data_IF_382536952149
#
_entry.id   IF_382536952149
#
_cell.length_a   1.000
_cell.length_b   1.000
_cell.length_c   1.000
_cell.angle_alpha   90.00
_cell.angle_beta   90.00
_cell.angle_gamma   90.00
#
_symmetry.space_group_name_H-M   'P 1'
#
loop_
_entity.id
_entity.type
_entity.pdbx_description
1 polymer ?
#
# COMPACT_ATOMS: atom_id res chain seq x y z
N UNK A 1 -0.79 -23.32 29.42
CA UNK A 1 0.41 -23.01 27.51
C UNK A 1 0.19 -21.53 27.41
N UNK A 2 1.05 -20.85 27.47
CA UNK A 2 0.75 -19.67 26.24
C UNK A 2 0.38 -19.22 24.97
N UNK A 3 -1.00 -18.84 24.71
CA UNK A 3 -1.42 -18.94 23.15
C UNK A 3 -0.45 -17.95 22.63
N UNK A 4 -0.65 -18.42 21.60
CA UNK A 4 0.17 -17.39 20.75
C UNK A 4 -0.55 -17.02 19.28
N UNK A 5 -0.56 -15.73 19.04
CA UNK A 5 -0.63 -14.93 17.87
C UNK A 5 0.30 -14.46 17.27
N UNK A 6 0.41 -14.84 16.12
CA UNK A 6 0.98 -14.88 14.83
C UNK A 6 0.83 -13.66 13.25
N UNK A 7 1.25 -12.71 13.33
CA UNK A 7 1.54 -11.89 13.02
C UNK A 7 2.52 -11.74 11.47
N UNK A 8 2.03 -11.97 10.03
CA UNK A 8 3.19 -11.42 8.77
C UNK A 8 2.45 -9.97 8.43
N UNK A 9 3.86 -9.36 8.90
CA UNK A 9 4.36 -8.21 8.29
C UNK A 9 3.92 -7.12 9.32
N UNK A 10 4.25 -5.81 9.52
CA UNK A 10 4.87 -4.87 9.75
C UNK A 10 4.23 -3.75 9.17
N UNK A 11 3.65 -3.45 7.87
CA UNK A 11 2.97 -2.28 7.50
C UNK A 11 1.60 -1.88 8.09
N UNK A 12 1.05 -0.98 7.64
CA UNK A 12 0.03 -0.61 8.04
C UNK A 12 -1.15 -1.37 8.67
N UNK A 13 -1.47 -2.58 8.37
CA UNK A 13 -2.59 -3.43 8.95
C UNK A 13 -2.14 -4.31 9.95
N UNK A 14 -0.69 -5.23 9.79
CA UNK A 14 -0.12 -5.66 10.49
C UNK A 14 0.11 -5.00 12.07
N UNK A 15 0.67 -3.92 12.03
CA UNK A 15 0.81 -2.76 13.06
C UNK A 15 -0.25 -2.68 14.01
N UNK A 16 -1.57 -2.52 13.06
CA UNK A 16 -2.68 -1.95 13.74
C UNK A 16 -3.84 -3.22 14.30
N UNK A 17 -3.09 -4.72 13.65
CA UNK A 17 -3.81 -5.82 13.89
C UNK A 17 -2.96 -6.41 15.26
N UNK A 18 -1.48 -5.87 15.33
CA UNK A 18 -0.66 -6.28 16.60
C UNK A 18 -1.41 -5.00 18.03
N UNK A 19 -1.75 -4.23 17.69
CA UNK A 19 -1.76 -3.05 19.10
C UNK A 19 -3.27 -3.23 19.01
N UNK A 20 -4.22 -3.92 18.22
CA UNK A 20 -5.66 -4.01 18.72
C UNK A 20 -5.48 -4.86 19.24
N UNK A 21 -5.01 -6.59 18.62
CA UNK A 21 -5.18 -7.50 19.52
C UNK A 21 -4.21 -7.35 21.28
N UNK A 22 -3.22 -6.74 21.11
CA UNK A 22 -2.88 -6.15 22.62
C UNK A 22 -3.64 -5.32 23.37
N UNK A 23 -4.31 -4.34 22.81
CA UNK A 23 -5.13 -3.91 23.71
C UNK A 23 -6.14 -4.94 24.77
N UNK A 24 -7.21 -5.72 23.45
CA UNK A 24 -8.39 -6.37 23.73
C UNK A 24 -7.41 -7.62 24.77
N UNK A 25 -6.81 -8.04 24.96
CA UNK A 25 -5.81 -8.97 25.46
C UNK A 25 -5.76 -8.76 26.83
N UNK A 26 -5.28 -7.16 27.06
CA UNK A 26 -4.66 -6.40 28.08
C UNK A 26 -6.46 -6.10 29.27
N UNK A 27 -7.04 -5.77 28.36
CA UNK A 27 -8.65 -5.08 28.95
C UNK A 27 -9.12 -6.45 29.28
N UNK A 28 -8.71 -7.77 29.21
CA UNK A 28 -9.02 -8.94 29.56
C UNK A 28 -8.68 -9.26 30.27
N UNK A 29 -7.28 -8.96 30.82
CA UNK A 29 -6.61 -9.50 31.72
C UNK A 29 -5.59 -11.22 31.44
N UNK A 30 -5.52 -10.84 30.16
CA UNK A 30 -5.40 -12.25 29.02
C UNK A 30 -3.86 -12.19 28.78
N UNK A 31 -2.88 -11.87 29.74
CA UNK A 31 -1.61 -12.11 29.82
C UNK A 31 -0.89 -13.48 29.29
N UNK A 32 -1.56 -14.51 29.16
CA UNK A 32 -1.32 -15.78 28.22
C UNK A 32 -1.28 -15.89 27.18
N UNK A 33 -2.11 -14.39 26.51
CA UNK A 33 -1.89 -14.67 25.55
C UNK A 33 -0.53 -14.01 24.50
N UNK A 34 0.18 -14.28 23.54
CA UNK A 34 1.49 -13.34 23.34
C UNK A 34 1.29 -13.11 22.16
N UNK A 35 1.38 -12.09 21.46
CA UNK A 35 1.58 -11.15 19.88
C UNK A 35 2.15 -10.93 19.65
N UNK A 36 2.38 -11.92 18.47
CA UNK A 36 3.97 -11.55 17.94
C UNK A 36 4.25 -11.09 16.37
N UNK A 37 4.76 -9.99 15.95
CA UNK A 37 4.41 -9.59 14.70
C UNK A 37 6.11 -9.74 14.21
N UNK A 38 6.19 -10.97 12.82
CA UNK A 38 7.31 -11.67 12.25
C UNK A 38 6.90 -10.19 10.68
N UNK A 39 8.36 -9.79 10.57
CA UNK A 39 8.82 -9.01 9.55
C UNK A 39 10.11 -8.41 9.01
N UNK A 40 10.58 -8.39 7.86
CA UNK A 40 11.67 -8.11 7.67
C UNK A 40 12.33 -6.74 8.20
N UNK A 41 11.26 -5.96 8.89
CA UNK A 41 11.92 -4.66 9.14
C UNK A 41 11.16 -4.45 10.45
N UNK A 42 11.66 -4.03 11.58
CA UNK A 42 10.58 -2.97 12.41
C UNK A 42 9.98 -1.66 12.32
N UNK A 43 9.51 -1.24 11.01
CA UNK A 43 9.21 -0.22 11.09
C UNK A 43 7.77 0.20 10.11
N UNK A 44 6.95 1.07 10.12
CA UNK A 44 6.32 1.60 9.42
C UNK A 44 6.61 2.21 7.98
N UNK A 45 6.43 1.62 6.69
CA UNK A 45 6.87 2.10 5.74
C UNK A 45 5.68 3.00 5.22
N UNK A 46 5.71 4.03 4.75
CA UNK A 46 4.61 5.09 4.62
C UNK A 46 4.53 4.97 2.88
N UNK A 47 4.50 4.01 2.13
CA UNK A 47 4.52 3.66 0.78
C UNK A 47 3.53 4.50 0.36
N UNK A 48 2.23 4.82 0.72
CA UNK A 48 1.74 6.27 -0.04
C UNK A 48 2.28 7.48 -0.40
N UNK A 49 3.58 7.83 -0.20
CA UNK A 49 4.41 8.84 0.12
C UNK A 49 5.52 8.09 -1.13
N UNK A 50 5.81 7.42 -1.29
CA UNK A 50 7.02 6.67 -2.09
C UNK A 50 6.83 7.45 -3.55
N UNK A 51 6.15 8.07 -4.26
CA UNK A 51 6.36 8.91 -5.31
C UNK A 51 6.93 10.47 -4.94
N UNK A 52 6.48 10.63 -3.96
CA UNK A 52 7.76 12.07 -3.41
C UNK A 52 9.03 11.87 -3.66
N UNK A 53 10.29 12.81 -3.07
CA UNK A 53 11.55 12.68 -2.90
C UNK A 53 12.12 12.70 -1.79
N UNK A 54 13.15 12.25 -1.14
CA UNK A 54 13.72 11.79 0.12
C UNK A 54 13.40 10.10 0.60
N UNK A 55 12.70 9.47 -0.33
CA UNK A 55 11.81 8.24 0.22
C UNK A 55 12.32 7.62 1.62
N UNK A 56 13.47 7.57 2.06
CA UNK A 56 14.37 7.54 2.98
C UNK A 56 13.59 7.26 4.27
N UNK A 57 13.21 8.70 4.03
CA UNK A 57 12.96 10.08 5.37
C UNK A 57 10.93 9.18 6.04
N UNK A 58 10.35 8.22 4.84
CA UNK A 58 8.78 7.98 5.01
C UNK A 58 8.97 6.40 5.83
N UNK A 59 9.49 6.07 6.50
CA UNK A 59 9.58 4.98 7.84
C UNK A 59 9.53 5.54 8.95
N UNK A 60 8.71 4.74 10.04
CA UNK A 60 8.62 5.01 11.45
C UNK A 60 9.01 3.83 12.35
N UNK A 61 10.10 3.92 13.18
CA UNK A 61 10.26 2.53 13.87
C UNK A 61 9.01 2.04 14.98
N UNK A 62 9.24 1.08 14.83
CA UNK A 62 7.98 0.73 15.67
C UNK A 62 8.45 -0.12 16.76
N UNK A 63 9.35 -0.70 17.14
CA UNK A 63 9.96 -0.96 18.25
C UNK A 63 9.36 -0.43 19.80
N UNK A 64 9.97 0.92 19.67
CA UNK A 64 9.43 2.06 21.08
C UNK A 64 7.61 1.13 21.19
N UNK A 65 7.07 1.77 20.23
CA UNK A 65 5.41 1.16 20.62
C UNK A 65 5.11 -0.03 20.62
N UNK A 66 5.71 -1.54 19.89
CA UNK A 66 5.96 -2.59 20.79
C UNK A 66 5.84 -2.58 22.16
N UNK A 67 7.08 -2.23 22.28
CA UNK A 67 7.95 -2.21 23.73
C UNK A 67 6.28 -1.84 24.75
N UNK A 68 5.81 -0.87 24.36
CA UNK A 68 5.13 -0.10 25.09
C UNK A 68 3.64 -0.96 25.45
N UNK A 69 2.78 -1.57 24.27
CA UNK A 69 2.45 -2.53 24.43
C UNK A 69 2.74 -3.89 24.83
N UNK A 70 3.51 -4.17 24.64
CA UNK A 70 3.75 -5.50 24.91
C UNK A 70 3.60 -6.36 23.93
N UNK A 71 3.85 -6.14 22.54
CA UNK A 71 3.93 -7.18 21.26
C UNK A 71 5.08 -7.62 21.02
N UNK A 72 5.96 -8.34 20.47
CA UNK A 72 6.66 -9.13 20.72
C UNK A 72 7.10 -9.03 19.15
N UNK A 73 8.61 -8.79 18.61
CA UNK A 73 9.07 -8.68 17.40
C UNK A 73 9.95 -9.70 16.91
N UNK A 74 9.59 -10.31 15.82
CA UNK A 74 10.91 -11.49 15.04
C UNK A 74 11.36 -10.48 13.74
N UNK A 75 12.41 -10.71 13.46
CA UNK A 75 13.16 -9.92 12.31
C UNK A 75 13.42 -11.20 11.20
N UNK A 76 12.86 -11.30 10.36
CA UNK A 76 12.66 -12.28 9.40
C UNK A 76 11.67 -12.23 7.86
N UNK A 77 11.87 -13.36 7.80
CA UNK A 77 11.27 -13.17 6.08
C UNK A 77 10.33 -14.57 5.61
N UNK A 78 8.82 -14.33 6.13
CA UNK A 78 8.69 -15.69 6.18
C UNK A 78 8.43 -16.54 4.66
N UNK A 79 8.64 -17.65 4.88
CA UNK A 79 9.10 -18.55 3.40
C UNK A 79 8.17 -18.73 3.22
N UNK A 80 7.15 -20.18 4.06
CA UNK A 80 6.43 -21.05 4.05
C UNK A 80 5.21 -21.18 5.28
N UNK A 81 4.05 -21.35 4.75
CA UNK A 81 3.41 -21.91 6.03
C UNK A 81 2.39 -22.75 6.07
N UNK A 82 2.72 -23.45 6.76
CA UNK A 82 1.85 -24.85 7.24
C UNK A 82 0.55 -24.64 8.05
N UNK A 83 -0.59 -24.78 7.18
CA UNK A 83 -1.78 -24.15 7.98
C UNK A 83 -2.11 -25.21 8.94
N UNK A 84 -1.89 -26.59 8.32
CA UNK A 84 -2.21 -28.12 9.00
C UNK A 84 -1.68 -27.80 10.67
N UNK A 85 -0.07 -27.94 10.73
CA UNK A 85 0.46 -28.07 11.41
C UNK A 85 0.62 -26.42 12.17
N UNK A 86 -0.06 -25.73 12.05
CA UNK A 86 -0.21 -24.45 12.65
C UNK A 86 1.18 -23.78 12.91
N UNK A 87 2.53 -23.74 11.72
CA UNK A 87 3.61 -22.91 11.59
C UNK A 87 3.89 -22.37 10.22
N UNK A 88 4.91 -21.59 10.69
CA UNK A 88 5.25 -20.52 9.85
C UNK A 88 7.05 -20.33 9.71
N UNK A 89 7.48 -20.90 8.41
CA UNK A 89 8.55 -20.86 8.09
C UNK A 89 9.27 -19.37 7.66
N UNK A 90 10.60 -19.25 8.36
CA UNK A 90 11.23 -17.65 7.97
C UNK A 90 12.67 -17.90 8.27
N UNK A 91 13.40 -16.81 7.11
CA UNK A 91 14.71 -16.67 6.71
C UNK A 91 15.15 -15.84 8.15
N UNK A 92 15.59 -16.04 9.24
CA UNK A 92 15.86 -15.03 10.29
C UNK A 92 17.01 -14.19 9.76
N UNK A 93 17.32 -13.72 10.38
CA UNK A 93 18.73 -11.99 10.02
C UNK A 93 20.18 -12.96 9.53
N UNK A 94 20.27 -14.38 9.70
CA UNK A 94 21.87 -14.99 9.69
C UNK A 94 21.20 -15.81 8.59
N UNK A 95 19.85 -15.88 7.90
CA UNK A 95 19.53 -16.46 6.38
C UNK A 95 19.42 -17.82 7.16
N UNK A 96 19.05 -18.57 8.45
CA UNK A 96 18.69 -19.53 8.83
C UNK A 96 17.54 -19.70 8.43
N UNK A 97 16.90 -20.96 7.94
CA UNK A 97 15.16 -21.08 8.42
C UNK A 97 14.92 -21.94 9.28
N UNK A 98 13.85 -21.30 10.22
CA UNK A 98 13.61 -21.63 11.56
C UNK A 98 11.64 -21.01 11.31
N UNK A 99 11.84 -21.87 12.44
CA UNK A 99 10.17 -22.47 12.36
C UNK A 99 9.50 -21.82 13.58
N UNK A 100 8.38 -20.81 13.61
CA UNK A 100 7.49 -20.43 14.59
C UNK A 100 5.88 -21.03 14.76
N UNK A 101 5.47 -21.56 15.96
CA UNK A 101 4.42 -21.80 15.50
C UNK A 101 3.39 -20.99 16.10
N UNK A 102 1.98 -21.58 16.06
CA UNK A 102 0.85 -20.21 16.49
C UNK A 102 -0.42 -20.89 16.76
N UNK A 103 -1.49 -20.36 17.30
CA UNK A 103 -2.55 -20.51 17.84
C UNK A 103 -3.91 -19.73 16.45
N UNK A 104 -2.87 -18.60 16.35
CA UNK A 104 -3.83 -17.39 15.45
C UNK A 104 -2.71 -17.27 14.44
N UNK A 105 -3.45 -16.88 13.11
CA UNK A 105 -2.07 -16.89 12.22
C UNK A 105 -2.99 -15.19 11.11
N UNK A 106 -2.40 -14.25 11.69
CA UNK A 106 -2.86 -12.94 10.73
C UNK A 106 -2.32 -12.58 9.36
N UNK A 107 -2.47 -12.74 8.16
CA UNK A 107 -2.13 -12.44 6.99
C UNK A 107 -2.16 -10.99 6.97
N UNK A 108 -0.75 -10.69 6.82
CA UNK A 108 -0.82 -8.84 7.13
C UNK A 108 0.48 -8.40 5.94
N UNK A 109 0.86 -9.24 4.91
CA UNK A 109 2.30 -9.37 4.32
C UNK A 109 1.34 -8.31 2.68
N UNK A 110 1.02 -7.39 2.56
CA UNK A 110 0.65 -6.84 1.86
C UNK A 110 0.22 -7.08 0.43
N UNK A 111 0.96 -6.16 -0.32
CA UNK A 111 1.18 -6.50 -2.17
C UNK A 111 2.33 -5.81 -2.49
N UNK A 112 2.82 -5.97 -4.20
CA UNK A 112 3.57 -5.76 -4.73
C UNK A 112 2.82 -5.24 -6.08
N UNK A 113 3.92 -5.06 -7.08
CA UNK A 113 3.64 -4.65 -8.36
C UNK A 113 4.78 -5.99 -8.75
N UNK A 114 3.45 -6.65 -9.77
CA UNK A 114 3.98 -7.88 -10.34
C UNK A 114 4.73 -7.20 -11.78
N UNK A 115 5.99 -7.62 -12.13
CA UNK A 115 6.96 -6.84 -13.11
C UNK A 115 6.64 -7.90 -14.36
N UNK A 116 5.33 -8.36 -14.88
CA UNK A 116 4.81 -9.59 -16.07
C UNK A 116 5.04 -8.76 -17.43
N UNK A 117 4.95 -7.71 -17.51
CA UNK A 117 5.48 -7.32 -19.14
C UNK A 117 7.00 -7.56 -19.17
N UNK A 118 7.15 -7.75 -20.94
CA UNK A 118 8.54 -8.04 -21.15
C UNK A 118 8.98 -7.16 -21.04
N UNK A 119 10.29 -7.64 -20.66
CA UNK A 119 11.44 -6.53 -20.25
C UNK A 119 11.37 -5.26 -19.24
N UNK A 120 10.29 -5.51 -18.15
CA UNK A 120 10.10 -4.88 -17.08
C UNK A 120 10.82 -5.14 -15.70
N UNK A 121 11.09 -5.92 -15.52
CA UNK A 121 11.93 -6.16 -14.68
C UNK A 121 13.58 -5.80 -14.64
N UNK A 122 14.00 -5.59 -15.96
CA UNK A 122 15.26 -5.19 -16.18
C UNK A 122 15.08 -3.71 -16.45
N UNK A 123 14.17 -3.14 -17.15
CA UNK A 123 14.62 -1.83 -17.45
C UNK A 123 13.23 -0.70 -16.91
N UNK A 124 12.29 -1.12 -15.84
CA UNK A 124 11.38 -0.55 -15.55
C UNK A 124 11.88 -0.02 -14.13
N UNK A 125 10.86 1.08 -13.94
CA UNK A 125 11.18 1.41 -12.40
C UNK A 125 9.81 1.50 -11.53
N UNK A 126 9.62 1.06 -10.48
CA UNK A 126 8.31 1.35 -9.47
C UNK A 126 8.65 2.15 -8.28
N UNK A 127 7.57 2.51 -7.63
CA UNK A 127 7.65 3.08 -6.40
C UNK A 127 6.64 2.18 -5.25
N UNK A 128 6.91 1.05 -5.67
CA UNK A 128 5.78 0.54 -4.81
C UNK A 128 6.53 -0.01 -3.56
N UNK A 129 7.85 -0.41 -3.15
CA UNK A 129 8.72 -0.51 -2.36
C UNK A 129 9.80 0.39 -1.86
N UNK A 130 10.25 0.76 -0.86
CA UNK A 130 10.96 1.78 -0.39
C UNK A 130 12.37 1.82 -1.33
N UNK A 131 12.83 0.86 -1.54
CA UNK A 131 14.20 -0.14 -2.28
C UNK A 131 13.65 0.75 -3.75
N UNK A 132 12.72 0.48 -3.96
CA UNK A 132 12.18 0.11 -5.90
C UNK A 132 12.56 2.02 -5.76
N UNK A 133 11.74 2.63 -5.12
CA UNK A 133 11.44 4.24 -5.12
C UNK A 133 13.16 4.71 -5.04
N UNK A 134 13.57 4.21 -3.99
CA UNK A 134 14.83 5.23 -3.88
C UNK A 134 16.17 4.83 -4.78
N UNK A 135 15.77 3.54 -5.53
CA UNK A 135 16.55 3.53 -7.10
C UNK A 135 15.80 4.46 -8.35
N UNK A 136 14.87 4.38 -8.16
CA UNK A 136 14.29 5.61 -8.98
C UNK A 136 14.66 6.66 -8.78
N UNK A 137 14.65 7.37 -7.51
CA UNK A 137 15.59 8.72 -7.49
C UNK A 137 16.43 8.73 -7.55
N UNK A 138 17.54 7.83 -7.47
CA UNK A 138 19.27 7.82 -7.82
C UNK A 138 19.45 7.75 -9.32
N UNK A 139 18.35 6.94 -10.03
CA UNK A 139 18.60 7.13 -11.55
C UNK A 139 18.35 8.48 -11.85
N UNK A 140 17.00 9.07 -11.27
CA UNK A 140 16.66 10.83 -11.59
C UNK A 140 17.66 11.70 -11.38
N UNK A 141 18.46 11.46 -10.42
CA UNK A 141 19.40 12.26 -10.26
C UNK A 141 20.93 12.18 -11.42
N UNK A 142 20.71 11.29 -11.56
CA UNK A 142 21.97 10.77 -12.91
C UNK A 142 21.42 11.19 -14.16
N UNK A 143 20.23 11.54 -14.52
CA UNK A 143 19.77 12.55 -15.75
C UNK A 143 20.44 13.90 -16.17
N UNK A 144 21.12 14.26 -15.24
CA UNK A 144 21.23 15.86 -14.91
C UNK A 144 23.12 15.97 -15.36
N UNK A 145 23.54 14.58 -15.91
CA UNK A 145 24.91 13.81 -16.02
C UNK A 145 25.18 13.08 -17.85
N UNK A 146 23.83 13.23 -18.20
CA UNK A 146 23.70 12.38 -19.22
C UNK A 146 23.07 13.88 -20.72
N UNK A 147 23.67 13.76 -21.84
CA UNK A 147 23.73 14.17 -22.67
C UNK A 147 21.94 14.86 -22.97
N UNK A 148 21.62 15.73 -23.27
CA UNK A 148 20.34 16.36 -23.86
C UNK A 148 19.74 15.51 -24.74
N UNK A 149 18.63 14.88 -24.68
CA UNK A 149 17.98 14.15 -25.56
C UNK A 149 16.84 14.28 -25.20
N UNK A 150 15.66 13.47 -25.77
CA UNK A 150 14.25 13.84 -26.17
C UNK A 150 13.65 12.57 -24.65
N UNK A 151 14.66 11.23 -24.79
CA UNK A 151 14.62 10.08 -24.38
C UNK A 151 15.17 10.74 -22.33
N UNK A 152 16.22 11.42 -22.78
CA UNK A 152 16.40 11.38 -20.97
C UNK A 152 15.47 12.21 -20.37
N UNK A 153 14.68 13.14 -20.98
CA UNK A 153 13.79 14.52 -21.08
C UNK A 153 12.55 14.01 -20.68
N UNK A 154 12.06 13.09 -20.96
CA UNK A 154 10.87 12.01 -20.99
C UNK A 154 10.74 11.26 -19.88
N UNK A 155 9.80 10.91 -19.12
CA UNK A 155 8.77 10.04 -18.20
C UNK A 155 8.09 9.60 -18.52
N UNK A 156 7.86 8.25 -18.53
CA UNK A 156 6.60 7.41 -19.17
C UNK A 156 6.02 6.58 -17.74
N UNK A 157 4.87 6.82 -17.30
CA UNK A 157 4.11 6.21 -15.93
C UNK A 157 2.91 5.44 -16.71
N UNK A 158 3.38 4.10 -16.92
CA UNK A 158 2.55 2.92 -17.13
C UNK A 158 1.36 2.82 -15.89
N UNK A 159 0.31 2.88 -16.56
CA UNK A 159 -1.33 3.07 -15.79
C UNK A 159 -1.47 4.45 -15.12
N UNK A 160 -3.03 5.19 -15.34
CA UNK A 160 -3.43 5.72 -15.02
C UNK A 160 -4.48 5.80 -13.49
N UNK A 161 -4.02 4.99 -12.81
CA UNK A 161 -4.60 4.67 -11.72
C UNK A 161 -3.97 5.70 -10.65
N UNK A 162 -4.38 5.37 -9.33
CA UNK A 162 -4.15 6.35 -7.95
C UNK A 162 -2.91 6.80 -7.89
N UNK A 163 -1.87 5.79 -7.66
CA UNK A 163 -0.33 6.04 -7.75
C UNK A 163 0.09 6.65 -9.06
N UNK A 164 -0.33 6.14 -9.83
CA UNK A 164 -0.20 6.47 -11.34
C UNK A 164 0.12 8.46 -11.71
N UNK A 165 -1.52 8.68 -11.20
CA UNK A 165 -1.69 9.78 -11.35
C UNK A 165 -1.22 10.87 -10.07
N UNK A 166 -0.43 10.55 -9.41
CA UNK A 166 0.71 10.90 -8.30
C UNK A 166 1.94 10.99 -8.69
N UNK A 167 2.17 9.74 -8.96
CA UNK A 167 4.01 9.68 -9.77
C UNK A 167 3.69 10.88 -10.80
N UNK A 168 2.63 10.25 -11.82
CA UNK A 168 2.90 11.65 -12.92
C UNK A 168 2.69 13.21 -12.97
N UNK A 169 2.09 13.60 -11.87
CA UNK A 169 1.57 15.23 -11.18
C UNK A 169 2.91 15.68 -10.23
N UNK A 170 3.50 14.65 -10.08
CA UNK A 170 5.15 15.02 -9.01
C UNK A 170 6.38 15.45 -10.38
N UNK A 171 6.19 14.50 -11.40
CA UNK A 171 7.20 14.53 -12.10
C UNK A 171 7.55 15.31 -12.59
N UNK A 172 6.69 16.42 -13.25
CA UNK A 172 7.20 18.07 -14.04
C UNK A 172 8.06 18.54 -12.72
N UNK A 173 7.59 19.03 -11.65
CA UNK A 173 8.24 19.66 -10.68
C UNK A 173 9.76 18.92 -10.64
N UNK A 174 10.00 17.82 -10.17
CA UNK A 174 10.98 16.78 -9.86
C UNK A 174 12.18 16.88 -11.43
N UNK A 175 11.81 16.77 -12.16
CA UNK A 175 12.67 17.05 -13.47
C UNK A 175 12.90 18.43 -13.81
N UNK A 176 12.49 19.59 -13.28
CA UNK A 176 12.53 20.71 -13.65
C UNK A 176 13.71 21.07 -12.60
N UNK A 177 13.92 20.90 -11.20
CA UNK A 177 14.99 20.62 -10.41
C UNK A 177 16.06 20.49 -10.77
N UNK A 178 15.87 18.85 -11.71
CA UNK A 178 17.29 18.14 -11.40
C UNK A 178 18.32 18.77 -13.17
N UNK A 179 16.64 18.79 -14.25
CA UNK A 179 17.02 19.16 -15.49
C UNK A 179 17.73 21.05 -16.16
N UNK A 180 16.64 21.70 -14.78
CA UNK A 180 16.73 23.03 -15.47
C UNK A 180 15.51 23.30 -15.83
N UNK A 181 14.65 24.71 -15.56
CA UNK A 181 13.56 25.13 -16.36
C UNK A 181 13.36 24.77 -17.61
N UNK A 182 14.64 25.47 -18.17
CA UNK A 182 14.90 25.64 -19.82
C UNK A 182 14.87 23.79 -20.95
N UNK A 183 14.62 22.86 -19.63
CA UNK A 183 14.43 21.23 -20.66
C UNK A 183 13.45 21.01 -20.67
N UNK A 184 13.36 20.31 -22.05
CA UNK A 184 11.91 20.51 -22.96
C UNK A 184 11.61 19.33 -22.42
N UNK A 185 11.46 19.45 -20.96
CA UNK A 185 10.56 17.74 -20.17
C UNK A 185 9.48 17.55 -20.49
N UNK A 186 9.25 16.15 -20.44
CA UNK A 186 7.66 15.39 -20.78
C UNK A 186 7.49 14.99 -20.15
N UNK A 187 6.04 14.46 -19.54
CA UNK A 187 5.67 12.90 -18.68
C UNK A 187 4.00 12.77 -19.14
N UNK A 188 4.46 11.43 -19.66
CA UNK A 188 3.46 10.74 -20.62
C UNK A 188 2.84 9.71 -19.49
N UNK A 189 1.32 9.51 -19.45
CA UNK A 189 0.80 8.36 -18.41
C UNK A 189 0.34 7.70 -20.33
N UNK A 190 0.40 6.14 -19.82
CA UNK A 190 0.04 5.28 -20.87
C UNK A 190 -1.29 4.35 -20.19
N UNK A 191 -2.18 4.43 -20.64
CA UNK A 191 -3.29 3.62 -20.11
C UNK A 191 -3.99 3.59 -21.17
N UNK A 192 -4.85 1.72 -21.32
CA UNK A 192 -5.77 1.05 -21.50
C UNK A 192 -7.20 2.08 -21.44
N UNK A 193 -7.46 3.11 -20.70
CA UNK A 193 -8.67 3.61 -20.72
C UNK A 193 -8.63 4.01 -21.77
N UNK A 194 -10.13 4.58 -21.99
CA UNK A 194 -10.25 5.95 -22.97
C UNK A 194 -10.60 7.06 -22.42
N UNK A 195 -10.49 7.56 -21.59
CA UNK A 195 -10.64 8.82 -20.50
C UNK A 195 -9.24 8.70 -19.20
N UNK A 196 -8.64 9.15 -19.20
CA UNK A 196 -7.83 10.17 -18.09
C UNK A 196 -8.34 9.67 -16.64
N UNK A 197 -7.91 9.18 -15.71
CA UNK A 197 -8.69 8.53 -14.34
C UNK A 197 -9.89 7.85 -14.76
N UNK A 198 -9.77 7.03 -15.65
CA UNK A 198 -11.40 6.19 -15.95
C UNK A 198 -11.66 5.68 -15.05
N UNK A 199 -11.13 5.30 -13.79
CA UNK A 199 -11.51 4.47 -12.54
C UNK A 199 -12.60 5.03 -11.54
N UNK A 200 -12.51 6.93 -12.11
CA UNK A 200 -13.17 7.62 -11.17
C UNK A 200 -14.10 8.76 -11.45
N UNK A 201 -14.63 8.99 -10.95
CA UNK A 201 -16.08 9.85 -11.14
C UNK A 201 -15.89 10.83 -12.06
N UNK A 202 -16.89 11.58 -12.50
CA UNK A 202 -16.90 12.41 -13.61
C UNK A 202 -16.22 13.50 -13.21
N UNK A 203 -16.67 14.06 -11.85
CA UNK A 203 -16.23 15.49 -11.36
C UNK A 203 -14.81 14.99 -10.81
N UNK A 204 -14.26 14.23 -10.36
CA UNK A 204 -13.09 13.24 -10.07
C UNK A 204 -12.08 13.36 -11.46
N UNK A 205 -12.23 13.32 -12.50
CA UNK A 205 -12.11 12.92 -13.70
C UNK A 205 -11.90 14.16 -14.22
N UNK A 206 -12.78 15.19 -14.21
CA UNK A 206 -12.35 16.81 -14.42
C UNK A 206 -11.11 17.85 -13.98
N UNK A 207 -11.17 17.07 -12.55
CA UNK A 207 -10.01 17.51 -12.16
C UNK A 207 -8.71 17.10 -12.26
N UNK A 208 -8.77 15.57 -12.69
CA UNK A 208 -7.50 15.36 -12.88
C UNK A 208 -6.98 15.43 -14.43
N UNK A 209 -8.03 15.80 -15.26
CA UNK A 209 -7.25 16.04 -16.71
C UNK A 209 -6.82 17.60 -16.62
N UNK A 210 -7.82 18.42 -15.81
CA UNK A 210 -7.56 20.29 -15.26
C UNK A 210 -5.92 20.27 -14.97
N UNK A 211 -5.39 19.51 -13.72
CA UNK A 211 -4.53 19.35 -13.47
C UNK A 211 -3.74 18.69 -13.99
N UNK A 212 -3.56 17.40 -15.01
CA UNK A 212 -2.78 17.27 -16.03
C UNK A 212 -2.59 18.39 -16.81
N UNK A 213 -3.21 18.56 -17.40
CA UNK A 213 -3.37 20.43 -18.36
C UNK A 213 -2.42 21.39 -18.00
N UNK A 214 -2.35 21.19 -16.99
CA UNK A 214 -1.57 22.72 -16.39
C UNK A 214 -0.34 22.18 -15.99
N UNK A 215 -0.43 21.03 -15.61
CA UNK A 215 0.90 20.41 -15.13
C UNK A 215 2.12 20.15 -16.05
N UNK A 216 1.46 20.08 -17.49
CA UNK A 216 1.65 19.52 -19.29
C UNK A 216 2.23 17.85 -18.90
N UNK A 217 1.10 17.42 -17.96
CA UNK A 217 1.48 15.69 -18.09
C UNK A 217 0.43 15.39 -19.64
N UNK A 218 0.82 14.82 -20.30
CA UNK A 218 0.38 14.15 -21.50
C UNK A 218 -0.33 12.41 -21.01
N UNK A 219 -1.09 12.49 -22.27
CA UNK A 219 -1.95 10.99 -21.66
C UNK A 219 -1.99 10.32 -22.65
N UNK A 220 -1.66 8.86 -23.50
CA UNK A 220 -1.21 8.10 -24.22
C UNK A 220 -2.86 7.11 -23.78
N UNK A 221 -3.70 7.58 -23.93
CA UNK A 221 -5.17 6.97 -23.60
C UNK A 221 -5.47 5.28 -25.13
N UNK A 222 -6.47 4.78 -24.71
CA UNK A 222 -6.59 3.51 -25.08
C UNK A 222 -5.16 2.68 -25.63
N UNK A 223 -4.39 2.71 -24.84
CA UNK A 223 -2.61 2.37 -25.60
C UNK A 223 -2.56 1.30 -24.48
N UNK A 224 -2.19 -0.02 -25.22
CA UNK A 224 -1.87 -1.13 -23.66
C UNK A 224 -0.36 -1.59 -24.75
N UNK A 225 0.50 -1.97 -23.28
CA UNK A 225 2.22 -1.91 -23.76
C UNK A 225 2.65 -3.15 -23.89
N UNK A 226 3.23 -3.58 -24.73
CA UNK A 226 3.69 -4.54 -25.83
C UNK A 226 4.70 -5.12 -24.82
N UNK A 227 5.74 -3.84 -24.24
CA UNK A 227 7.16 -3.91 -23.81
C UNK A 227 7.88 -3.36 -23.64
N UNK A 228 8.79 -3.23 -22.63
CA UNK A 228 9.69 -2.20 -22.09
C UNK A 228 11.16 -2.62 -22.53
N UNK A 229 12.19 -1.59 -22.64
CA UNK A 229 13.62 -2.01 -22.97
C UNK A 229 14.22 -0.63 -22.72
N UNK A 230 15.72 -0.75 -22.69
CA UNK A 230 16.86 0.63 -22.17
C UNK A 230 16.38 1.82 -23.44
N UNK A 231 15.34 1.85 -24.60
CA UNK A 231 15.42 2.86 -25.22
C UNK A 231 14.30 3.50 -25.11
N UNK A 232 13.15 2.59 -24.16
CA UNK A 232 11.70 3.31 -23.74
C UNK A 232 10.74 2.28 -23.61
N UNK A 233 9.53 2.60 -24.00
CA UNK A 233 8.29 1.84 -24.46
C UNK A 233 7.85 1.94 -25.60
N UNK A 234 7.63 0.48 -25.56
CA UNK A 234 6.88 -0.34 -26.94
C UNK A 234 5.04 -0.16 -27.32
N UNK A 235 4.22 0.37 -27.21
CA UNK A 235 3.02 0.01 -27.80
C UNK A 235 2.42 -1.41 -28.63
N UNK A 236 1.23 -1.67 -27.97
CA UNK A 236 1.07 -3.36 -29.09
C UNK A 236 0.41 -2.82 -30.08
N UNK A 237 0.46 -1.51 -30.71
CA UNK A 237 0.06 -1.03 -32.20
C UNK A 237 1.30 -0.67 -32.87
N UNK A 238 1.89 -0.76 -32.32
CA UNK A 238 3.65 -0.42 -32.52
C UNK A 238 4.39 0.06 -32.55
N UNK A 239 3.92 1.65 -31.94
CA UNK A 239 4.65 2.80 -31.96
C UNK A 239 5.52 2.68 -30.42
N UNK A 240 6.67 3.29 -30.78
CA UNK A 240 7.77 3.04 -30.33
C UNK A 240 7.65 4.40 -29.37
N UNK A 241 7.85 4.67 -27.45
CA UNK A 241 7.91 6.23 -26.87
C UNK A 241 9.62 6.18 -26.10
N UNK A 242 10.22 6.46 -26.95
CA UNK A 242 11.67 7.34 -26.12
C UNK A 242 11.80 7.59 -24.82
N UNK A 243 11.77 6.67 -24.17
CA UNK A 243 12.54 7.34 -22.33
C UNK A 243 13.45 6.75 -21.86
N UNK A 244 14.26 7.47 -21.40
CA UNK A 244 15.56 6.73 -20.32
C UNK A 244 14.54 6.25 -19.22
N UNK A 245 13.34 6.80 -18.63
CA UNK A 245 12.70 6.17 -17.18
C UNK A 245 11.15 5.58 -17.74
N UNK A 246 11.26 4.72 -17.04
CA UNK A 246 9.78 4.10 -17.22
C UNK A 246 9.17 3.85 -15.94
N UNK A 247 8.20 3.92 -15.18
CA UNK A 247 7.76 3.74 -14.48
C UNK A 247 5.88 3.18 -14.22
N UNK A 248 6.70 1.60 -13.61
CA UNK A 248 5.26 0.84 -13.23
C UNK A 248 4.42 1.17 -12.46
N UNK A 249 2.93 1.61 -12.54
CA UNK A 249 1.81 1.69 -11.70
C UNK A 249 0.85 0.82 -11.72
N UNK A 250 1.20 -0.47 -12.72
CA UNK A 250 -0.10 -1.82 -12.42
C UNK A 250 0.42 -2.99 -12.40
N UNK A 251 -0.30 -3.45 -12.33
CA UNK A 251 -0.15 -4.70 -12.00
C UNK A 251 -0.46 -5.33 -10.68
N UNK A 252 -0.43 -4.74 -9.66
CA UNK A 252 -0.44 -4.94 -7.86
C UNK A 252 -1.68 -5.94 -7.95
N UNK A 253 -0.62 -7.08 -6.78
CA UNK A 253 -1.22 -8.31 -6.76
C UNK A 253 -0.56 -8.43 -5.08
N UNK A 254 -1.41 -9.10 -4.63
CA UNK A 254 -1.45 -9.46 -2.97
C UNK A 254 0.02 -10.58 -3.25
N UNK A 255 0.48 -10.27 -1.84
CA UNK A 255 1.95 -10.99 -1.72
C UNK A 255 1.72 -12.48 -1.76
N UNK A 256 2.54 -13.52 -2.78
CA UNK A 256 2.02 -14.77 -2.95
C UNK A 256 2.08 -15.87 -1.90
N UNK A 257 2.81 -15.84 -0.58
CA UNK A 257 2.45 -16.12 0.32
C UNK A 257 0.60 -16.94 0.32
N UNK A 258 -0.04 -15.39 0.12
CA UNK A 258 -1.40 -16.02 0.05
C UNK A 258 -1.93 -17.34 -0.20
N UNK A 259 -1.39 -17.64 -1.59
CA UNK A 259 -1.31 -19.02 -2.29
C UNK A 259 -1.09 -20.38 -1.16
N UNK A 260 -0.10 -20.01 -0.51
CA UNK A 260 0.07 -21.25 0.80
C UNK A 260 -1.19 -21.32 1.55
N UNK A 261 -2.10 -20.52 1.51
CA UNK A 261 -3.34 -20.66 2.52
C UNK A 261 -4.68 -21.15 1.71
N UNK A 262 -4.72 -22.70 1.97
CA UNK A 262 -6.23 -23.02 1.33
C UNK A 262 -7.04 -21.89 1.57
N UNK A 263 -8.00 -21.80 0.53
CA UNK A 263 -9.19 -20.94 0.31
C UNK A 263 -9.04 -20.23 -1.13
N UNK A 264 -10.81 -19.47 -1.50
CA UNK A 264 -10.68 -18.94 -2.95
C UNK A 264 -9.64 -17.34 -2.63
N UNK A 265 -9.70 -17.16 -3.98
CA UNK A 265 -9.08 -15.78 -3.98
C UNK A 265 -9.77 -15.05 -5.34
N UNK A 266 -9.88 -13.45 -4.95
CA UNK A 266 -9.86 -12.68 -5.87
C UNK A 266 -8.65 -12.72 -7.36
N UNK A 267 -8.91 -11.90 -8.27
CA UNK A 267 -8.24 -11.87 -9.22
C UNK A 267 -6.46 -11.02 -9.06
N UNK A 268 -6.59 -10.34 -7.55
CA UNK A 268 -5.42 -9.45 -7.20
C UNK A 268 -4.72 -10.84 -6.50
N UNK A 269 -5.43 -11.83 -6.02
CA UNK A 269 -4.90 -12.96 -5.19
C UNK A 269 -4.84 -12.44 -4.05
N UNK A 270 -6.42 -11.57 -3.33
CA UNK A 270 -6.41 -11.31 -2.04
C UNK A 270 -7.51 -13.32 -1.57
N UNK A 271 -7.31 -13.21 -0.47
CA UNK A 271 -8.17 -14.21 0.01
C UNK A 271 -9.35 -13.54 0.45
N UNK A 272 -9.81 -14.36 0.08
CA UNK A 272 -11.46 -14.36 0.79
C UNK A 272 -12.31 -14.33 2.15
N UNK A 273 -12.52 -13.43 2.87
CA UNK A 273 -12.88 -13.48 4.57
C UNK A 273 -14.06 -13.37 4.69
N UNK A 274 -14.90 -13.60 6.01
CA UNK A 274 -16.31 -13.56 6.48
C UNK A 274 -15.78 -12.44 7.01
N UNK A 275 -17.15 -12.06 7.55
CA UNK A 275 -17.58 -10.69 8.25
C UNK A 275 -16.65 -10.25 9.42
N UNK A 276 -16.16 -11.61 10.12
CA UNK A 276 -14.86 -11.15 11.05
C UNK A 276 -13.35 -11.18 10.76
N UNK A 277 -13.10 -10.89 9.43
CA UNK A 277 -11.66 -11.23 8.98
C UNK A 277 -11.23 -12.61 8.94
N UNK A 278 -11.84 -13.88 9.05
CA UNK A 278 -11.28 -15.14 8.98
C UNK A 278 -11.33 -15.63 7.69
N UNK A 279 -10.40 -16.10 7.24
CA UNK A 279 -10.43 -16.46 6.12
C UNK A 279 -11.24 -18.17 5.88
N UNK A 280 -11.85 -17.62 4.59
CA UNK A 280 -13.30 -18.46 4.56
C UNK A 280 -12.71 -19.97 4.50
N UNK A 281 -13.49 -20.69 5.14
CA UNK A 281 -12.60 -22.24 5.14
C UNK A 281 -11.38 -22.80 6.29
N UNK A 282 -11.06 -21.55 7.13
CA UNK A 282 -9.63 -22.05 8.00
C UNK A 282 -10.59 -21.55 9.67
N UNK A 283 -9.84 -22.00 10.29
CA UNK A 283 -9.94 -21.90 11.49
C UNK A 283 -8.87 -21.64 12.38
N UNK A 284 -8.00 -21.43 11.95
CA UNK A 284 -6.85 -20.42 12.64
C UNK A 284 -6.16 -19.09 12.08
N UNK A 285 -6.87 -18.86 10.79
CA UNK A 285 -5.56 -18.14 9.56
C UNK A 285 -6.92 -16.94 10.01
N UNK A 286 -6.75 -15.35 9.85
CA UNK A 286 -7.02 -14.41 9.53
C UNK A 286 -6.69 -13.85 8.33
N UNK A 287 -6.88 -12.62 7.45
CA UNK A 287 -6.27 -12.10 6.16
C UNK A 287 -6.78 -10.47 6.51
N UNK A 288 -6.01 -9.55 6.49
CA UNK A 288 -6.24 -8.28 6.73
C UNK A 288 -5.05 -7.21 5.68
N UNK A 289 -5.33 -6.09 5.26
CA UNK A 289 -4.77 -5.18 4.22
C UNK A 289 -5.17 -5.65 2.71
N UNK A 290 -4.08 -5.52 2.28
CA UNK A 290 -4.23 -5.78 0.88
C UNK A 290 -3.90 -7.11 0.50
N UNK A 291 -3.87 -8.13 1.03
CA UNK A 291 -4.21 -9.67 1.20
C UNK A 291 -5.49 -9.92 1.42
N UNK A 292 -6.42 -9.49 2.16
CA UNK A 292 -7.92 -9.70 2.41
C UNK A 292 -8.50 -8.88 1.45
N UNK A 293 -9.55 -9.71 0.71
CA UNK A 293 -11.11 -9.39 -0.02
C UNK A 293 -11.82 -9.33 0.83
N UNK A 294 -12.36 -8.44 1.53
CA UNK A 294 -13.38 -8.12 2.50
C UNK A 294 -14.65 -6.79 2.19
N UNK A 295 -15.69 -7.56 2.65
CA UNK A 295 -17.06 -6.60 2.17
C UNK A 295 -17.21 -5.42 3.28
N UNK A 296 -16.69 -4.23 2.84
CA UNK A 296 -17.25 -2.87 3.72
C UNK A 296 -18.53 -2.46 3.79
N UNK A 297 -19.44 -2.63 3.20
CA UNK A 297 -21.20 -2.80 3.80
C UNK A 297 -21.72 -3.56 2.92
N UNK A 298 -23.16 -3.67 3.11
CA UNK A 298 -24.03 -4.65 2.43
C UNK A 298 -24.51 -4.20 0.90
N UNK A 299 -23.57 -2.94 0.32
CA UNK A 299 -24.19 -1.98 -0.96
C UNK A 299 -23.11 -3.29 -1.97
N UNK A 300 -22.17 -3.93 -1.36
CA UNK A 300 -21.52 -4.40 -2.21
C UNK A 300 -19.90 -4.11 -2.50
N UNK A 301 -19.34 -3.12 -1.90
CA UNK A 301 -18.08 -2.31 -1.89
C UNK A 301 -17.82 -3.49 -1.24
N UNK A 302 -16.22 -3.28 -1.67
CA UNK A 302 -15.32 -4.30 -1.01
C UNK A 302 -14.10 -3.22 -0.59
N UNK A 303 -13.34 -3.65 0.61
CA UNK A 303 -11.61 -3.33 1.01
C UNK A 303 -10.87 -2.88 -0.66
N UNK A 304 -10.35 -1.80 -0.47
CA UNK A 304 -9.23 -1.53 -1.58
C UNK A 304 -7.93 -1.75 -0.92
N UNK A 305 -7.23 -1.70 -1.86
CA UNK A 305 -5.76 -1.93 -1.97
C UNK A 305 -4.86 -0.56 -1.26
N UNK A 306 -5.57 -0.03 -0.02
CA UNK A 306 -4.99 1.53 0.36
C UNK A 306 -4.63 1.22 1.59
N UNK A 307 -3.84 2.21 2.58
CA UNK A 307 -3.82 2.43 3.54
C UNK A 307 -4.89 3.00 4.53
N UNK A 308 -6.06 3.36 4.07
CA UNK A 308 -7.27 3.69 5.02
C UNK A 308 -7.93 2.64 5.35
N UNK A 309 -7.79 1.73 4.03
CA UNK A 309 -8.52 0.14 4.33
C UNK A 309 -7.84 -0.75 5.22
N UNK A 310 -6.15 -0.76 4.68
CA UNK A 310 -5.09 -1.28 5.66
C UNK A 310 -5.95 -0.80 7.27
N UNK A 311 -5.98 -0.21 7.88
CA UNK A 311 -5.58 0.66 9.23
C UNK A 311 -6.59 -0.21 9.76
N UNK A 312 -7.97 0.11 9.10
CA UNK A 312 -9.27 -0.47 9.63
C UNK A 312 -9.57 -2.07 9.48
N UNK A 313 -9.34 -2.47 8.30
CA UNK A 313 -8.96 -3.88 8.49
C UNK A 313 -7.95 -4.29 9.66
N UNK A 314 -6.74 -3.78 9.87
CA UNK A 314 -6.15 -4.08 11.11
C UNK A 314 -6.44 -4.20 12.71
N UNK A 315 -7.44 -2.83 12.97
CA UNK A 315 -8.13 -2.83 14.19
C UNK A 315 -9.17 -3.85 13.98
N UNK A 316 -10.34 -4.04 13.43
CA UNK A 316 -11.06 -5.09 13.18
C UNK A 316 -10.42 -6.86 13.77
N UNK A 317 -9.49 -6.81 13.31
CA UNK A 317 -8.95 -8.51 12.85
C UNK A 317 -8.14 -8.71 14.01
N UNK A 318 -6.97 -7.75 14.72
CA UNK A 318 -6.88 -7.89 15.83
C UNK A 318 -7.49 -7.96 16.91
N UNK A 319 -8.38 -6.85 16.81
CA UNK A 319 -9.71 -7.23 17.91
C UNK A 319 -10.34 -9.10 17.71
N UNK A 320 -10.50 -9.43 16.66
CA UNK A 320 -11.81 -10.54 16.54
C UNK A 320 -10.68 -11.86 16.84
N UNK A 321 -9.10 -11.57 16.23
CA UNK A 321 -8.87 -12.82 16.09
C UNK A 321 -7.56 -12.85 18.47
N UNK A 322 -8.02 -11.73 18.84
CA UNK A 322 -8.03 -12.23 20.32
C UNK A 322 -9.15 -12.11 20.96
N UNK A 323 -10.61 -11.92 20.88
CA UNK A 323 -11.95 -12.38 20.84
C UNK A 323 -12.02 -14.04 20.64
N UNK A 324 -11.44 -14.09 19.53
CA UNK A 324 -11.40 -15.55 19.46
C UNK A 324 -10.97 -16.57 20.58
N UNK A 325 -9.66 -15.74 20.51
CA UNK A 325 -8.90 -16.99 21.85
C UNK A 325 -9.12 -16.59 23.32
N UNK A 326 -9.97 -15.55 23.39
CA UNK A 326 -10.42 -14.78 24.79
C UNK A 326 -12.08 -15.71 25.01
N UNK A 327 -12.37 -16.00 23.81
CA UNK A 327 -13.74 -16.72 24.23
C UNK A 327 -15.42 -15.83 24.25
N UNK A 328 -14.95 -14.35 23.55
CA UNK A 328 -15.72 -13.47 23.30
C UNK A 328 -16.28 -13.35 22.17
N UNK A 329 -17.28 -12.86 21.69
CA UNK A 329 -18.27 -12.30 20.17
C UNK A 329 -17.57 -11.35 19.51
N UNK A 330 -16.60 -11.92 18.44
CA UNK A 330 -16.18 -10.60 16.94
C UNK A 330 -16.99 -9.75 16.90
N UNK A 331 -16.20 -8.74 16.38
CA UNK A 331 -17.21 -7.61 15.84
C UNK A 331 -17.11 -7.36 14.15
N UNK A 332 -18.36 -7.67 13.48
CA UNK A 332 -18.20 -7.43 12.13
C UNK A 332 -17.04 -6.26 11.50
N UNK A 333 -16.42 -6.39 10.72
CA UNK A 333 -16.07 -5.30 10.05
C UNK A 333 -17.00 -4.52 9.05
N UNK A 334 -16.72 -3.28 9.18
CA UNK A 334 -17.53 -2.53 8.70
C UNK A 334 -16.94 -1.31 8.07
N UNK A 335 -16.78 -0.95 7.19
CA UNK A 335 -15.82 0.75 6.49
C UNK A 335 -16.90 1.79 5.31
N UNK A 336 -18.31 1.86 5.96
CA UNK A 336 -19.10 2.12 5.17
C UNK A 336 -18.78 3.84 4.34
N UNK A 337 -17.45 4.50 5.18
CA UNK A 337 -17.33 5.70 4.68
C UNK A 337 -15.89 5.39 4.46
N UNK A 338 -15.69 5.93 2.84
CA UNK A 338 -14.60 6.22 1.91
C UNK A 338 -13.85 7.70 1.45
N UNK A 339 -12.99 7.81 1.48
CA UNK A 339 -12.05 9.11 0.91
C UNK A 339 -11.30 8.66 0.28
N UNK A 340 -11.44 9.52 -1.35
CA UNK A 340 -10.08 9.40 -1.53
C UNK A 340 -9.44 11.27 -2.00
N UNK A 341 -8.21 10.94 -1.42
CA UNK A 341 -7.57 12.33 -1.41
C UNK A 341 -6.22 12.07 -2.37
N UNK A 342 -6.33 12.81 -3.65
CA UNK A 342 -5.19 12.58 -4.39
C UNK A 342 -4.33 13.50 -4.82
N UNK A 343 -2.88 13.60 -4.52
CA UNK A 343 -1.97 14.22 -4.34
C UNK A 343 -1.92 14.71 -6.21
N UNK A 344 -2.23 15.92 -6.81
CA UNK A 344 -1.67 16.20 -7.59
C UNK A 344 -0.33 17.74 -8.27
N UNK A 345 0.87 17.22 -7.38
CA UNK A 345 2.15 17.98 -7.50
C UNK A 345 1.52 19.47 -6.72
N UNK A 346 2.35 20.25 -7.63
CA UNK A 346 2.16 21.40 -7.59
C UNK A 346 0.99 21.93 -7.72
N UNK A 347 0.11 21.28 -8.51
CA UNK A 347 -1.52 22.31 -9.00
C UNK A 347 -2.09 21.79 -7.57
N UNK A 348 -1.65 21.23 -6.34
CA UNK A 348 -2.39 21.16 -5.35
C UNK A 348 -2.99 19.43 -5.33
N UNK A 349 -4.20 18.90 -4.86
CA UNK A 349 -4.36 17.73 -4.24
C UNK A 349 -6.17 18.03 -5.00
N UNK A 350 -6.98 17.23 -4.68
CA UNK A 350 -8.23 16.74 -4.97
C UNK A 350 -9.11 15.80 -3.45
N UNK A 351 -9.64 16.15 -2.93
CA UNK A 351 -10.29 15.71 -1.84
C UNK A 351 -11.61 15.06 -2.17
N UNK A 352 -12.17 13.91 -1.94
CA UNK A 352 -13.94 13.24 -2.17
C UNK A 352 -14.21 12.65 -1.51
N UNK A 353 -15.26 12.46 -1.23
CA UNK A 353 -16.20 11.56 -0.09
C UNK A 353 -17.49 11.10 -0.87
N UNK A 354 -17.60 9.54 -0.27
CA UNK A 354 -18.65 8.15 -0.55
C UNK A 354 -17.61 7.40 -1.86
N UNK A 355 -17.85 6.48 -1.68
CA UNK A 355 -17.79 5.33 -3.18
C UNK A 355 -18.16 6.05 -4.24
N UNK A 356 -19.41 7.18 -4.70
CA UNK A 356 -19.23 8.27 -5.45
C UNK A 356 -18.49 9.32 -5.74
N UNK A 357 -17.32 9.48 -5.14
CA UNK A 357 -16.17 10.30 -5.03
C UNK A 357 -16.78 11.61 -5.45
N UNK A 358 -17.63 11.64 -4.32
CA UNK A 358 -18.24 13.50 -4.74
C UNK A 358 -17.21 14.45 -4.34
N UNK A 359 -16.47 15.10 -5.26
CA UNK A 359 -15.39 15.87 -4.94
C UNK A 359 -15.60 17.70 -3.92
N UNK A 360 -14.77 17.93 -2.51
CA UNK A 360 -15.06 18.35 -1.61
C UNK A 360 -14.62 19.35 -1.27
N UNK A 361 -13.05 19.03 -1.71
CA UNK A 361 -11.61 20.27 -1.80
C UNK A 361 -11.15 19.96 -3.04
N UNK A 362 -10.23 21.27 -3.26
CA UNK A 362 -9.40 20.88 -4.44
C UNK A 362 -8.04 21.83 -4.37
N UNK A 363 -7.11 21.82 -5.52
CA UNK A 363 -5.72 22.85 -5.17
C UNK A 363 -5.38 22.82 -3.79
N UNK A 364 -5.01 24.31 -2.76
CA UNK A 364 -4.63 24.43 -1.75
C UNK A 364 -5.32 23.88 -0.57
N UNK A 365 -6.59 23.64 -0.63
CA UNK A 365 -7.34 23.07 0.51
C UNK A 365 -7.35 21.86 0.67
N UNK A 366 -7.45 21.32 -0.60
CA UNK A 366 -6.77 19.66 -1.01
C UNK A 366 -5.64 18.93 -0.82
N UNK A 367 -4.88 20.15 -0.46
CA UNK A 367 -3.64 19.54 -0.44
C UNK A 367 -3.28 19.74 0.71
N UNK A 368 -3.76 20.55 1.68
CA UNK A 368 -3.78 20.63 3.19
C UNK A 368 -4.30 19.83 3.90
N UNK A 369 -5.13 19.20 3.45
CA UNK A 369 -5.77 17.77 3.86
C UNK A 369 -5.30 16.43 3.44
N UNK A 370 -4.82 16.23 2.52
CA UNK A 370 -3.33 15.60 1.88
C UNK A 370 -2.27 15.60 2.71
N UNK A 371 -1.62 16.56 2.95
CA UNK A 371 -0.18 16.85 4.00
C UNK A 371 -0.59 15.95 5.56
N UNK A 372 -2.28 16.30 6.18
CA UNK A 372 -2.44 16.46 7.02
C UNK A 372 -2.60 14.55 7.30
N UNK A 373 -3.30 14.16 6.03
CA UNK A 373 -3.22 12.21 6.13
C UNK A 373 -1.73 11.87 5.93
N UNK A 374 -1.26 12.39 5.20
CA UNK A 374 0.16 11.56 4.49
C UNK A 374 0.86 11.85 5.92
N UNK A 375 1.34 13.22 6.62
CA UNK A 375 2.62 13.49 7.27
C UNK A 375 2.12 13.23 8.94
N UNK A 376 0.79 12.93 9.17
CA UNK A 376 -0.02 12.74 10.94
C UNK A 376 -0.91 11.63 10.56
N UNK A 377 -1.61 11.44 10.13
CA UNK A 377 -2.95 10.27 10.57
C UNK A 377 -2.68 9.45 9.95
N UNK A 378 -1.67 8.92 9.48
CA UNK A 378 -1.45 7.66 8.56
C UNK A 378 -0.22 7.32 9.55
N UNK A 379 0.35 7.52 10.12
CA UNK A 379 1.39 7.56 10.84
C UNK A 379 1.56 6.54 12.48
N UNK A 380 2.33 6.10 12.92
CA UNK A 380 1.70 4.98 14.06
C UNK A 380 1.53 5.87 15.21
N UNK A 381 0.56 5.45 16.10
CA UNK A 381 0.46 6.66 17.25
C UNK A 381 2.16 6.94 18.18
N UNK A 382 1.83 7.42 18.98
CA UNK A 382 2.74 7.81 20.05
C UNK A 382 3.01 6.53 20.41
N UNK A 383 4.32 6.45 21.22
CA UNK A 383 4.91 5.25 21.81
C UNK A 383 3.94 5.26 23.21
N UNK A 384 3.30 5.70 23.97
CA UNK A 384 2.51 5.68 25.16
C UNK A 384 1.53 4.80 24.83
N UNK A 385 1.32 3.76 25.78
CA UNK A 385 0.52 2.47 25.82
C UNK A 385 -1.37 2.98 25.99
N UNK A 386 -1.44 3.76 26.60
CA UNK A 386 -3.08 4.44 26.63
C UNK A 386 -3.38 5.01 25.20
N UNK A 387 -2.55 5.77 24.86
CA UNK A 387 -2.45 6.35 22.92
C UNK A 387 -2.76 5.46 22.00
N UNK A 388 -2.27 4.32 22.29
CA UNK A 388 -1.58 3.47 21.36
C UNK A 388 -3.00 2.61 21.51
N UNK A 389 -3.77 2.13 22.86
CA UNK A 389 -4.53 1.51 23.00
C UNK A 389 -5.50 2.01 22.41
N UNK A 390 -6.00 3.34 22.83
CA UNK A 390 -7.41 4.35 22.25
C UNK A 390 -7.12 4.47 20.93
N UNK A 391 -6.22 4.55 20.26
CA UNK A 391 -6.03 4.82 18.33
C UNK A 391 -6.39 3.28 17.96
N UNK A 392 -6.10 2.18 18.48
CA UNK A 392 -6.44 1.15 18.33
C UNK A 392 -7.53 0.29 18.58
N UNK A 393 -8.35 1.00 18.91
CA UNK A 393 -9.86 0.69 19.23
C UNK A 393 -10.14 0.29 17.70
N UNK A 394 -11.29 -0.26 17.38
CA UNK A 394 -11.82 -0.61 15.94
C UNK A 394 -13.02 0.09 15.72
N UNK A 395 -13.80 0.88 16.93
CA UNK A 395 -14.78 1.56 16.69
C UNK A 395 -14.27 3.02 17.02
N UNK A 396 -13.41 3.09 16.94
CA UNK A 396 -12.77 4.62 17.27
C UNK A 396 -12.68 5.35 15.81
N UNK A 397 -13.19 6.34 16.02
CA UNK A 397 -13.40 7.22 14.42
C UNK A 397 -12.14 7.26 13.90
N UNK A 398 -12.41 7.12 12.22
CA UNK A 398 -11.14 6.83 11.69
C UNK A 398 -11.63 7.58 10.45
N UNK A 399 -11.01 9.09 10.10
CA UNK A 399 -11.68 9.84 9.12
C UNK A 399 -13.13 9.83 8.70
#
# INVERSE_FOLDING_TARGET
MKQQILILGAGFAGMWAALSAARLTDLHDRHDIEITVLSPQAELRVRPRFYESEVENYAAPLLPLFAVTGVKFITGVASEIDSASQQVWYHNEQDQLTAVRYDRLIMATGSHIAHTLPGAQQHAFDVDQMESAARLERHLATLAEQPDSAARNTVIVCGGGFTGIEVATEMPSRLRAILGDSAAIRVIVVDRSPVAGGRYSEQLRDVISQASLELGVEWRLNSEIKAIDESGLTLKNGEHIASSTVILTVGVQASPLTRQIPGERDPQGRLHVDQHLKVIGQNAVYATGDVAFASTDDQGNHALMTCQHAIMLGRFVGHNVAADLIGIEPLPYRQVNYVTCLDLGTWGAVYSEGWDQVVKFTKEEGKKIKVSITNELIYPPQAEREVAFAAADPLAPFV
#
